data_IF_278096926364
#
_entry.id   IF_278096926364
#
_cell.length_a   1.000
_cell.length_b   1.000
_cell.length_c   1.000
_cell.angle_alpha   90.00
_cell.angle_beta   90.00
_cell.angle_gamma   90.00
#
_symmetry.space_group_name_H-M   'P 1'
#
loop_
_entity.id
_entity.type
_entity.pdbx_description
1 polymer ?
#
# COMPACT_ATOMS: atom_id res chain seq x y z
N UNK A 1 -1.73 10.32 -11.31
CA UNK A 1 -2.21 9.34 -10.78
C UNK A 1 -3.38 8.85 -11.33
N UNK A 2 -3.66 7.78 -11.44
CA UNK A 2 -5.05 6.92 -12.20
C UNK A 2 -5.41 5.93 -10.89
N UNK A 3 -7.11 5.89 -10.12
CA UNK A 3 -7.17 4.86 -9.30
C UNK A 3 -8.46 5.07 -9.77
N UNK A 4 -8.44 3.45 -8.87
CA UNK A 4 -10.12 3.08 -9.61
C UNK A 4 -10.87 2.27 -8.51
N UNK A 5 -11.74 1.60 -8.45
CA UNK A 5 -12.36 0.77 -7.58
C UNK A 5 -13.01 -0.33 -7.59
N UNK A 6 -12.26 -0.78 -9.24
CA UNK A 6 -13.21 -1.94 -9.86
C UNK A 6 -11.80 -2.80 -9.96
N UNK A 7 -11.45 -3.67 -9.47
CA UNK A 7 -10.33 -4.72 -9.78
C UNK A 7 -10.17 -5.30 -11.07
N UNK A 8 -11.67 -5.68 -11.92
CA UNK A 8 -11.12 -6.22 -12.61
C UNK A 8 -10.02 -5.43 -13.97
N UNK A 9 -9.46 -4.06 -13.82
CA UNK A 9 -9.25 -2.78 -14.16
C UNK A 9 -7.71 -3.47 -13.71
N UNK A 10 -7.54 -3.71 -12.67
CA UNK A 10 -5.76 -4.37 -12.49
C UNK A 10 -4.99 -5.19 -13.26
N UNK A 11 -3.98 -4.87 -13.35
CA UNK A 11 -2.48 -5.62 -14.51
C UNK A 11 -2.27 -6.54 -13.42
N UNK A 12 -1.72 -6.09 -12.58
CA UNK A 12 -0.67 -6.85 -11.61
C UNK A 12 -1.96 -8.15 -10.96
N UNK A 13 -1.15 -9.40 -10.94
CA UNK A 13 -1.82 -10.56 -10.82
C UNK A 13 -1.72 -10.77 -9.39
N UNK A 14 -0.65 -9.74 -8.33
CA UNK A 14 -0.17 -9.62 -7.05
C UNK A 14 -1.37 -8.90 -6.37
N UNK A 15 -1.45 -7.76 -6.96
CA UNK A 15 -3.09 -6.78 -6.47
C UNK A 15 -4.09 -7.67 -6.39
N UNK A 16 -4.21 -8.36 -7.80
CA UNK A 16 -5.26 -9.30 -7.58
C UNK A 16 -5.46 -10.23 -6.75
N UNK A 17 -4.11 -11.22 -6.59
CA UNK A 17 -4.14 -12.10 -5.62
C UNK A 17 -4.69 -11.83 -3.92
N UNK A 18 -4.34 -10.26 -3.71
CA UNK A 18 -4.32 -9.83 -2.27
C UNK A 18 -5.87 -9.36 -2.40
N UNK A 19 -6.47 -8.75 -3.77
CA UNK A 19 -7.97 -8.58 -3.49
C UNK A 19 -8.96 -10.26 -3.34
N UNK A 20 -8.47 -11.32 -4.08
CA UNK A 20 -9.01 -12.36 -3.81
C UNK A 20 -9.18 -13.09 -2.50
N UNK A 21 -8.24 -12.78 -1.45
CA UNK A 21 -8.01 -13.04 -0.64
C UNK A 21 -8.83 -12.30 0.46
N UNK A 22 -8.99 -11.06 0.23
CA UNK A 22 -9.70 -9.66 0.96
C UNK A 22 -10.68 -9.83 0.77
N UNK A 23 -11.39 -10.30 -0.52
CA UNK A 23 -13.23 -10.92 -0.60
C UNK A 23 -13.36 -12.51 -0.28
N UNK A 24 -12.64 -13.10 0.16
CA UNK A 24 -12.47 -14.82 0.92
C UNK A 24 -12.47 -13.98 2.26
N UNK A 25 -12.47 -13.56 2.63
CA UNK A 25 -12.00 -12.78 4.09
C UNK A 25 -13.24 -12.29 4.87
N UNK A 26 -14.17 -11.62 4.11
CA UNK A 26 -14.89 -11.34 4.40
C UNK A 26 -15.67 -9.59 3.35
N UNK A 27 -14.90 -9.08 2.67
CA UNK A 27 -15.48 -8.05 2.06
C UNK A 27 -15.99 -8.38 0.19
N UNK A 28 -16.54 -7.94 0.32
CA UNK A 28 -17.19 -6.22 -0.01
C UNK A 28 -17.79 -6.42 1.86
N UNK A 29 -18.27 -7.32 1.78
CA UNK A 29 -20.20 -8.05 3.16
C UNK A 29 -19.30 -7.32 4.75
N UNK A 30 -18.46 -7.47 5.12
CA UNK A 30 -17.29 -7.39 6.22
C UNK A 30 -16.06 -7.24 5.64
N UNK A 31 -15.68 -5.89 6.39
CA UNK A 31 -13.94 -5.36 5.83
C UNK A 31 -13.46 -6.46 7.04
N UNK A 32 -12.54 -7.65 6.30
CA UNK A 32 -11.77 -8.24 6.62
C UNK A 32 -11.79 -7.97 8.50
N UNK A 33 -11.29 -8.66 9.68
CA UNK A 33 -10.45 -8.62 10.45
C UNK A 33 -8.69 -8.79 10.71
N UNK A 34 -7.70 -7.92 11.18
CA UNK A 34 -6.71 -8.04 11.33
C UNK A 34 -5.88 -9.88 11.36
N UNK A 35 -6.95 -10.10 12.99
CA UNK A 35 -6.33 -11.68 12.79
C UNK A 35 -6.83 -12.53 11.69
N UNK A 36 -7.74 -12.46 10.54
CA UNK A 36 -7.10 -13.37 9.39
C UNK A 36 -6.26 -13.31 8.62
N UNK A 37 -5.05 -12.04 8.84
CA UNK A 37 -3.86 -11.84 8.04
C UNK A 37 -3.00 -13.37 8.52
N UNK A 38 -2.91 -13.50 7.66
CA UNK A 38 -2.11 -15.25 7.75
C UNK A 38 -0.96 -15.10 7.14
N UNK A 39 0.41 -14.64 7.64
CA UNK A 39 1.43 -14.94 6.87
C UNK A 39 2.04 -15.61 6.09
N UNK A 40 1.59 -17.03 6.37
CA UNK A 40 1.65 -18.35 5.42
C UNK A 40 0.62 -18.52 4.20
N UNK A 41 -0.47 -18.34 4.32
CA UNK A 41 -1.34 -18.01 3.43
C UNK A 41 -0.78 -16.68 2.37
N UNK A 42 -0.15 -15.97 2.52
CA UNK A 42 -0.03 -14.35 2.23
C UNK A 42 1.81 -14.60 1.76
N UNK A 43 2.39 -15.70 1.94
CA UNK A 43 4.08 -15.69 1.94
C UNK A 43 4.54 -14.92 0.38
N UNK A 44 3.59 -15.10 -0.33
CA UNK A 44 4.43 -15.19 -2.03
C UNK A 44 4.59 -13.19 -2.20
N UNK A 45 3.20 -12.84 -1.54
CA UNK A 45 2.89 -11.47 -1.29
C UNK A 45 3.90 -10.75 -0.70
N UNK A 46 4.69 -11.20 0.73
CA UNK A 46 4.74 -10.69 1.86
C UNK A 46 5.95 -9.54 1.29
N UNK A 47 6.62 -9.98 0.49
CA UNK A 47 7.95 -8.99 -0.15
C UNK A 47 7.83 -7.27 -0.39
N UNK A 48 6.28 -7.34 -0.89
CA UNK A 48 5.61 -6.34 -1.82
C UNK A 48 4.31 -5.71 -0.69
N UNK A 49 4.39 -6.59 0.50
CA UNK A 49 2.78 -5.50 1.31
C UNK A 49 3.84 -4.46 2.08
N UNK A 50 2.70 -3.62 2.72
CA UNK A 50 2.72 -2.69 3.34
C UNK A 50 1.50 -3.27 4.65
N UNK A 51 2.15 -2.84 5.96
CA UNK A 51 1.06 -2.32 7.40
C UNK A 51 0.86 -1.30 7.41
N UNK A 52 -0.02 -0.53 7.26
CA UNK A 52 -0.16 0.50 8.06
C UNK A 52 -1.52 0.23 9.20
N UNK A 53 -1.41 1.58 10.00
CA UNK A 53 -2.33 1.74 11.36
C UNK A 53 -2.75 3.18 10.92
N UNK A 54 -4.26 3.37 11.38
CA UNK A 54 -5.36 4.69 11.48
C UNK A 54 -5.22 5.15 13.03
N UNK A 55 -4.76 6.78 13.02
CA UNK A 55 -5.00 6.89 14.49
C UNK A 55 -6.21 8.16 13.53
N UNK A 56 -7.13 8.03 14.94
CA UNK A 56 -8.63 9.06 14.51
C UNK A 56 -8.56 9.96 14.51
N UNK A 57 -8.35 11.18 15.33
CA UNK A 57 -8.71 12.45 16.04
C UNK A 57 -7.25 12.98 15.78
N UNK A 58 -6.63 13.47 15.29
CA UNK A 58 -7.18 13.73 13.35
C UNK A 58 -6.47 12.18 12.87
N UNK A 59 -6.98 12.44 11.42
CA UNK A 59 -7.21 11.23 10.69
C UNK A 59 -5.19 11.17 10.55
N UNK A 60 -4.76 10.19 10.94
CA UNK A 60 -3.31 10.08 10.50
C UNK A 60 -3.06 8.56 9.94
N UNK A 61 -2.12 8.09 9.12
CA UNK A 61 -1.66 6.84 8.80
C UNK A 61 -0.37 6.72 8.88
N UNK A 62 -0.05 5.59 9.77
CA UNK A 62 1.30 5.45 10.37
C UNK A 62 1.64 3.97 9.84
N UNK A 63 3.23 3.82 9.29
CA UNK A 63 3.52 2.22 8.54
C UNK A 63 3.69 1.48 9.83
N UNK A 64 3.66 0.70 9.68
CA UNK A 64 3.91 -0.54 10.89
C UNK A 64 4.27 -1.50 10.06
N UNK A 65 4.51 -1.79 8.92
CA UNK A 65 5.77 -2.97 8.63
C UNK A 65 5.86 -2.17 6.88
N UNK A 66 6.95 -2.29 6.38
CA UNK A 66 7.66 -2.50 4.51
C UNK A 66 7.80 -3.59 4.32
N UNK A 67 7.26 -4.41 3.36
CA UNK A 67 8.00 -5.71 2.67
C UNK A 67 9.07 -5.20 1.94
N UNK A 68 10.63 -6.33 2.27
CA UNK A 68 11.60 -6.78 2.06
C UNK A 68 11.68 -5.96 0.54
N UNK A 69 10.70 -6.22 -0.66
CA UNK A 69 10.90 -5.94 -2.02
C UNK A 69 10.82 -4.26 -2.03
N UNK A 70 10.17 -3.67 -1.24
CA UNK A 70 9.23 -2.17 -1.63
C UNK A 70 10.94 -1.82 -0.82
N UNK A 71 11.49 -2.13 0.69
CA UNK A 71 12.52 -1.45 0.67
C UNK A 71 13.79 -1.64 -0.15
N UNK A 72 14.05 -2.11 -0.76
CA UNK A 72 15.03 -2.69 -1.96
C UNK A 72 14.81 -1.86 -2.84
N UNK A 73 13.67 -1.53 -3.73
CA UNK A 73 13.42 -0.90 -4.74
C UNK A 73 13.66 0.38 -4.29
N UNK A 74 13.01 1.11 -3.33
CA UNK A 74 12.57 2.63 -3.25
C UNK A 74 14.06 2.56 -2.45
N UNK A 75 14.64 1.77 -1.75
CA UNK A 75 16.02 2.47 -1.12
C UNK A 75 15.69 3.20 0.23
N UNK A 76 14.50 2.85 1.18
CA UNK A 76 14.08 3.62 2.01
C UNK A 76 13.32 2.59 3.07
N UNK A 77 13.22 2.14 4.10
CA UNK A 77 12.37 1.94 4.98
C UNK A 77 11.40 2.67 5.88
N UNK A 78 10.19 2.83 5.56
CA UNK A 78 9.81 3.85 6.21
C UNK A 78 8.38 3.53 6.98
N UNK A 79 9.08 1.97 7.98
CA UNK A 79 8.44 1.53 8.91
C UNK A 79 8.44 2.37 10.15
N UNK A 80 7.61 3.09 11.27
CA UNK A 80 7.33 3.71 12.42
C UNK A 80 7.25 5.09 11.44
N UNK A 81 7.52 5.58 10.63
CA UNK A 81 6.68 7.29 9.97
C UNK A 81 5.17 6.98 9.63
N UNK A 82 4.71 8.10 9.89
CA UNK A 82 3.48 8.90 9.54
C UNK A 82 3.74 9.02 8.31
N UNK A 83 2.70 8.91 7.49
CA UNK A 83 2.18 9.52 5.98
C UNK A 83 2.78 10.54 5.74
N UNK A 84 2.16 11.99 6.49
CA UNK A 84 2.49 13.16 6.55
C UNK A 84 3.84 13.73 6.72
N UNK A 85 4.53 12.37 7.47
CA UNK A 85 6.34 12.94 7.53
C UNK A 85 7.08 12.82 6.26
N UNK A 86 6.18 11.91 5.30
CA UNK A 86 6.93 11.46 3.94
C UNK A 86 6.55 12.52 3.08
N UNK A 87 7.89 12.66 2.18
CA UNK A 87 7.52 13.61 1.05
C UNK A 87 7.78 13.03 0.39
N UNK A 88 6.79 12.83 -0.65
CA UNK A 88 6.46 12.56 -2.07
C UNK A 88 8.00 13.33 -2.77
N UNK A 89 7.80 12.59 -3.87
CA UNK A 89 9.60 13.45 -4.61
C UNK A 89 8.39 13.88 -5.72
N UNK A 90 7.22 13.45 -5.91
CA UNK A 90 6.07 13.94 -6.96
C UNK A 90 4.76 14.76 -6.00
N UNK A 91 4.42 16.10 -6.53
CA UNK A 91 4.12 16.58 -5.46
C UNK A 91 2.54 16.44 -5.40
N UNK A 92 2.11 15.90 -7.07
CA UNK A 92 0.39 15.34 -7.09
C UNK A 92 0.41 14.52 -6.48
N UNK A 93 1.03 13.43 -5.33
CA UNK A 93 0.50 12.32 -5.19
C UNK A 93 -0.68 12.19 -3.97
N UNK A 94 -1.69 11.96 -4.39
CA UNK A 94 -2.46 12.31 -2.89
C UNK A 94 -3.00 11.24 -1.98
N UNK A 95 -1.52 10.76 -1.28
CA UNK A 95 -2.00 9.55 -0.57
C UNK A 95 -2.54 9.86 0.60
N UNK A 96 -2.72 10.88 1.47
CA UNK A 96 -3.70 11.04 2.32
C UNK A 96 -5.06 10.77 1.90
N UNK A 97 -5.38 11.43 1.00
CA UNK A 97 -6.41 11.60 0.38
C UNK A 97 -7.36 9.65 0.04
N UNK A 98 -6.24 9.07 -0.37
CA UNK A 98 -6.41 7.73 -0.98
C UNK A 98 -7.04 6.77 0.22
N UNK A 99 -5.77 6.79 1.52
CA UNK A 99 -5.92 6.01 2.44
C UNK A 99 -7.46 7.06 3.00
N UNK A 100 -7.83 8.07 3.23
CA UNK A 100 -8.77 8.37 3.83
C UNK A 100 -10.24 7.92 2.82
N UNK A 101 -9.96 7.90 1.70
CA UNK A 101 -10.91 7.22 0.47
C UNK A 101 -11.31 5.95 0.90
N UNK A 102 -10.38 5.25 1.25
CA UNK A 102 -10.49 3.46 1.73
C UNK A 102 -11.02 3.65 3.15
N UNK A 103 -10.45 4.31 4.24
CA UNK A 103 -11.20 4.69 5.60
C UNK A 103 -12.37 4.90 5.27
N UNK A 104 -13.21 5.96 4.43
CA UNK A 104 -14.35 6.05 4.51
C UNK A 104 -15.25 5.34 3.93
N UNK A 105 -15.07 4.74 2.64
CA UNK A 105 -15.74 3.94 1.71
C UNK A 105 -15.78 2.59 2.32
N UNK A 106 -14.51 1.98 2.95
CA UNK A 106 -14.72 0.83 3.73
C UNK A 106 -14.21 -0.29 2.04
N UNK A 107 -13.24 0.25 1.29
CA UNK A 107 -13.79 -0.64 0.16
C UNK A 107 -12.13 -0.43 0.05
N UNK A 108 -11.68 -1.47 -1.22
CA UNK A 108 -10.22 -1.36 -1.57
C UNK A 108 -10.28 -0.24 -2.21
N UNK A 109 -9.34 0.60 -2.68
CA UNK A 109 -8.62 1.46 -3.73
C UNK A 109 -7.57 0.57 -4.53
N UNK A 110 -7.57 0.97 -5.79
CA UNK A 110 -6.31 0.44 -6.23
C UNK A 110 -6.14 1.60 -7.51
N UNK A 111 -5.07 1.88 -8.12
CA UNK A 111 -4.23 2.92 -8.66
C UNK A 111 -2.67 2.14 -9.36
N UNK A 112 -2.55 2.99 -10.34
CA UNK A 112 -0.96 3.06 -10.68
C UNK A 112 -0.72 4.57 -10.86
N UNK A 113 0.81 4.46 -10.75
CA UNK A 113 1.77 5.34 -11.10
C UNK A 113 2.95 5.14 -11.18
N UNK A 114 3.99 6.37 -11.88
CA UNK A 114 5.33 5.98 -12.50
C UNK A 114 6.34 6.91 -11.63
N UNK A 115 7.06 6.70 -11.25
CA UNK A 115 7.79 7.38 -10.07
C UNK A 115 9.33 7.31 -10.67
N UNK A 116 10.41 8.28 -10.86
CA UNK A 116 11.87 8.14 -11.40
C UNK A 116 12.59 7.30 -11.24
N UNK A 117 13.66 7.15 -11.73
CA UNK A 117 15.20 6.01 -11.06
C UNK A 117 16.17 6.76 -10.42
N UNK A 118 16.94 6.29 -10.15
CA UNK A 118 18.16 7.15 -9.51
C UNK A 118 18.80 7.40 -10.87
N UNK A 119 18.82 6.33 -11.31
CA UNK A 119 19.99 6.13 -12.90
C UNK A 119 19.04 6.64 -14.05
N UNK A 120 18.45 7.01 -13.94
CA UNK A 120 17.44 7.86 -15.11
C UNK A 120 16.17 7.07 -15.54
N UNK A 121 15.25 7.10 -15.90
CA UNK A 121 14.26 6.73 -16.88
C UNK A 121 12.99 6.73 -15.68
N UNK A 122 11.85 5.74 -16.01
CA UNK A 122 10.91 6.07 -14.68
C UNK A 122 10.83 4.44 -14.42
N UNK A 123 9.71 4.14 -13.57
CA UNK A 123 9.13 3.05 -13.16
C UNK A 123 7.36 2.81 -13.43
N UNK A 124 7.03 2.00 -13.58
CA UNK A 124 5.52 2.06 -13.48
C UNK A 124 5.03 1.25 -12.35
N UNK A 125 4.54 1.11 -11.31
CA UNK A 125 3.86 -0.05 -10.66
C UNK A 125 2.38 0.56 -10.53
N UNK A 126 1.78 -0.66 -9.74
CA UNK A 126 0.77 -1.08 -9.46
C UNK A 126 0.66 -1.28 -7.85
N UNK A 127 -0.37 -0.45 -7.44
CA UNK A 127 -0.88 -0.64 -6.09
C UNK A 127 -2.29 -1.31 -5.47
N UNK A 128 -2.58 -1.77 -4.53
CA UNK A 128 -3.60 -1.86 -3.86
C UNK A 128 -3.75 -1.47 -2.45
N UNK A 129 -5.04 -1.26 -1.67
CA UNK A 129 -4.75 -0.44 -0.75
C UNK A 129 -6.05 -1.19 -0.22
N UNK A 130 -6.22 -2.04 0.73
CA UNK A 130 -7.67 -2.74 1.75
C UNK A 130 -7.84 -2.34 3.32
N UNK A 131 -8.82 -2.23 3.32
CA UNK A 131 -9.05 -1.65 4.87
C UNK A 131 -9.06 -2.55 5.47
N UNK A 132 -8.84 -3.05 6.76
CA UNK A 132 -8.85 -4.38 8.42
C UNK A 132 -9.49 -3.25 9.16
N UNK A 133 -10.27 -4.25 9.64
CA UNK A 133 -11.02 -4.01 11.54
C UNK A 133 -9.91 -4.75 12.20
N UNK A 134 -10.12 -3.86 13.57
CA UNK A 134 -8.84 -4.82 14.81
C UNK A 134 -10.12 -5.09 16.09
N UNK A 135 -10.88 -6.20 15.57
CA UNK A 135 -11.96 -6.46 16.69
C UNK A 135 -13.05 -5.71 16.69
N UNK A 136 -13.49 -4.53 16.33
CA UNK A 136 -14.34 -3.66 16.14
C UNK A 136 -14.77 -3.54 14.85
N UNK A 137 -15.82 -2.55 14.73
CA UNK A 137 -16.41 -2.48 13.30
C UNK A 137 -15.51 -1.32 12.39
N UNK A 138 -14.46 -0.23 13.02
CA UNK A 138 -13.75 0.93 12.79
C UNK A 138 -12.49 0.10 11.83
N UNK A 139 -12.76 0.80 10.63
CA UNK A 139 -10.97 0.65 9.99
C UNK A 139 -9.81 1.31 10.75
N UNK A 140 -9.11 -0.05 11.12
CA UNK A 140 -7.87 0.43 12.14
C UNK A 140 -6.62 0.36 11.54
N UNK A 141 -6.62 -0.75 10.37
CA UNK A 141 -5.44 -0.69 9.63
C UNK A 141 -5.92 -0.98 8.32
N UNK A 142 -4.45 -1.17 7.51
CA UNK A 142 -4.59 -1.18 5.75
C UNK A 142 -3.44 -2.37 6.22
N UNK A 143 -3.85 -3.04 4.79
CA UNK A 143 -2.81 -4.12 4.38
C UNK A 143 -3.49 -3.25 3.17
N UNK A 144 -1.47 -2.68 2.42
CA UNK A 144 -1.47 -2.26 0.76
C UNK A 144 -0.26 -3.26 -0.20
N UNK A 145 -0.52 -3.70 -0.92
CA UNK A 145 0.62 -4.33 -2.09
C UNK A 145 1.07 -3.07 -2.78
N UNK A 146 2.31 -2.80 -3.16
CA UNK A 146 2.86 -2.76 -4.36
C UNK A 146 3.72 -3.13 -5.39
N UNK A 147 2.86 -3.67 -6.95
CA UNK A 147 3.97 -4.50 -7.65
C UNK A 147 4.71 -3.56 -8.73
N UNK A 148 6.19 -3.41 -8.55
CA UNK A 148 6.82 -2.77 -9.61
C UNK A 148 7.42 -3.40 -10.65
N UNK A 149 6.70 -4.28 -11.62
CA UNK A 149 6.27 -5.56 -12.60
C UNK A 149 7.58 -6.21 -13.19
N UNK A 150 8.39 -6.19 -11.96
CA UNK A 150 9.23 -7.61 -12.42
C UNK A 150 10.77 -6.99 -11.98
N UNK A 151 10.69 -5.48 -11.73
CA UNK A 151 12.02 -5.06 -11.15
C UNK A 151 12.70 -6.00 -10.49
N UNK A 152 13.67 -6.48 -10.69
CA UNK A 152 14.44 -7.39 -9.68
C UNK A 152 15.88 -6.32 -9.54
N UNK A 153 15.34 -6.15 -8.09
CA UNK A 153 16.27 -5.50 -7.04
C UNK A 153 17.83 -5.45 -6.60
N UNK A 154 18.05 -5.07 -6.60
CA UNK A 154 19.50 -4.39 -6.65
C UNK A 154 20.46 -3.26 -6.91
N UNK A 155 19.73 -3.12 -8.47
CA UNK A 155 20.54 -1.73 -9.06
C UNK A 155 19.80 -0.65 -9.34
N UNK A 156 18.55 -0.28 -9.42
CA UNK A 156 17.61 0.34 -9.73
C UNK A 156 16.68 1.11 -8.61
N UNK A 157 16.89 1.76 -7.86
CA UNK A 157 16.59 2.16 -6.60
C UNK A 157 15.77 3.50 -7.11
N UNK A 158 14.37 3.21 -7.12
CA UNK A 158 13.62 4.86 -7.32
C UNK A 158 13.55 5.31 -5.97
N UNK A 159 13.27 6.86 -5.92
CA UNK A 159 13.42 7.58 -4.86
C UNK A 159 11.76 8.08 -4.43
N UNK A 160 10.65 7.19 -4.02
CA UNK A 160 9.24 7.63 -3.95
C UNK A 160 9.08 8.71 -2.95
N UNK A 161 9.67 8.44 -2.05
CA UNK A 161 9.63 9.21 -0.79
C UNK A 161 10.64 9.91 -0.13
N UNK A 162 11.00 10.95 0.73
CA UNK A 162 12.18 11.24 1.06
C UNK A 162 11.27 11.68 2.93
N UNK A 163 11.68 11.16 4.26
CA UNK A 163 11.65 11.81 5.54
C UNK A 163 12.17 13.45 5.96
N UNK A 164 10.94 13.75 5.98
CA UNK A 164 11.65 15.37 6.50
C UNK A 164 12.09 15.21 7.71
N UNK A 165 13.45 15.62 7.71
CA UNK A 165 14.56 16.11 8.58
C UNK A 165 13.84 17.11 9.79
N UNK A 166 13.60 16.86 10.68
CA UNK A 166 13.06 17.31 12.29
C UNK A 166 14.00 18.93 12.30
#
# INVERSE_FOLDING_TARGET
MPVWTDAAQCKSTMVLALNDWWCRMGGPSIVPDRSAVDPLELKALLPNILIAEVEHDPFRVRYRLQGTKVTEITGIDITGHYLDELLSVEPDQPWQEHYLTVYRSRRPLFGSTTVPRSAGGTVDYEFGIFPLRRGGDLVEQFIALEDYFGLLGTIEQIEPWRVRSR
#
